data_IF_477594656678
#
_entry.id   IF_477594656678
#
_cell.length_a   1.000
_cell.length_b   1.000
_cell.length_c   1.000
_cell.angle_alpha   90.00
_cell.angle_beta   90.00
_cell.angle_gamma   90.00
#
_symmetry.space_group_name_H-M   'P 1'
#
loop_
_entity.id
_entity.type
_entity.pdbx_description
1 polymer ?
#
# COMPACT_ATOMS: atom_id res chain seq x y z
N UNK A 1 -0.14 -15.93 6.00
CA UNK A 1 1.03 -15.26 5.48
C UNK A 1 0.69 -14.15 4.50
N UNK A 2 0.10 -14.54 3.37
CA UNK A 2 -0.28 -13.57 2.35
C UNK A 2 -1.28 -12.56 2.90
N UNK A 3 -1.66 -11.60 2.07
CA UNK A 3 -2.61 -10.56 2.47
C UNK A 3 -3.81 -10.54 1.55
N UNK A 4 -3.59 -10.81 0.27
CA UNK A 4 -4.65 -10.82 -0.73
C UNK A 4 -5.79 -11.72 -0.28
N UNK A 5 -5.45 -12.83 0.38
CA UNK A 5 -6.45 -13.77 0.85
C UNK A 5 -7.32 -13.14 1.94
N UNK A 6 -6.72 -12.26 2.73
CA UNK A 6 -7.44 -11.58 3.80
C UNK A 6 -8.17 -10.35 3.29
N UNK A 7 -7.64 -9.76 2.22
CA UNK A 7 -8.25 -8.58 1.64
C UNK A 7 -8.17 -8.56 0.13
N UNK A 8 -9.29 -8.27 -0.52
CA UNK A 8 -9.35 -8.23 -1.97
C UNK A 8 -8.26 -7.31 -2.53
N UNK A 9 -7.91 -7.53 -3.81
CA UNK A 9 -6.88 -6.75 -4.49
C UNK A 9 -7.33 -5.31 -4.76
N UNK A 10 -6.47 -4.35 -4.42
CA UNK A 10 -6.77 -2.94 -4.61
C UNK A 10 -7.24 -2.68 -6.05
N UNK A 11 -7.86 -1.53 -6.26
CA UNK A 11 -8.36 -1.16 -7.58
C UNK A 11 -7.33 -0.34 -8.34
N UNK A 12 -7.60 -0.10 -9.61
CA UNK A 12 -6.69 0.68 -10.46
C UNK A 12 -6.44 2.05 -9.86
N UNK A 13 -7.39 2.54 -9.07
CA UNK A 13 -7.26 3.84 -8.43
C UNK A 13 -6.27 3.78 -7.27
N UNK A 14 -6.22 2.64 -6.59
CA UNK A 14 -5.32 2.46 -5.47
C UNK A 14 -3.96 1.95 -5.94
N UNK A 15 -3.96 1.28 -7.09
CA UNK A 15 -2.72 0.74 -7.65
C UNK A 15 -1.63 1.81 -7.70
N UNK A 16 -2.04 3.06 -7.88
CA UNK A 16 -1.09 4.17 -7.93
C UNK A 16 -1.29 5.11 -6.76
N UNK A 17 -1.71 4.57 -5.62
CA UNK A 17 -1.94 5.35 -4.42
C UNK A 17 -0.63 5.77 -3.78
N UNK A 18 0.31 4.82 -3.69
CA UNK A 18 1.61 5.09 -3.10
C UNK A 18 2.72 4.92 -4.14
N UNK A 19 3.78 5.71 -3.98
CA UNK A 19 4.91 5.65 -4.90
C UNK A 19 5.71 4.37 -4.70
N UNK A 20 6.02 4.05 -3.45
CA UNK A 20 6.77 2.84 -3.13
C UNK A 20 6.09 2.05 -2.03
N UNK A 21 4.75 2.05 -2.05
CA UNK A 21 3.99 1.32 -1.06
C UNK A 21 3.15 0.21 -1.66
N UNK A 22 2.64 -0.68 -0.81
CA UNK A 22 1.80 -1.77 -1.27
C UNK A 22 0.33 -1.50 -0.99
N UNK A 23 -0.49 -1.55 -2.04
CA UNK A 23 -1.91 -1.30 -1.91
C UNK A 23 -2.68 -2.60 -1.64
N UNK A 24 -3.55 -2.57 -0.64
CA UNK A 24 -4.33 -3.74 -0.28
C UNK A 24 -5.70 -3.33 0.26
N UNK A 25 -6.76 -3.78 -0.42
CA UNK A 25 -8.12 -3.46 -0.01
C UNK A 25 -8.71 -4.59 0.82
N UNK A 26 -8.81 -4.36 2.13
CA UNK A 26 -9.37 -5.36 3.03
C UNK A 26 -10.89 -5.32 3.02
N UNK A 27 -11.50 -6.43 2.60
CA UNK A 27 -12.95 -6.53 2.55
C UNK A 27 -13.58 -6.13 3.87
N UNK A 28 -13.11 -6.75 4.96
CA UNK A 28 -13.62 -6.45 6.28
C UNK A 28 -13.60 -4.94 6.56
N UNK A 29 -12.59 -4.26 6.01
CA UNK A 29 -12.46 -2.82 6.19
C UNK A 29 -13.34 -2.06 5.21
N UNK A 30 -13.59 -2.67 4.06
CA UNK A 30 -14.42 -2.05 3.03
C UNK A 30 -13.93 -0.64 2.72
N UNK A 31 -12.62 -0.45 2.75
CA UNK A 31 -12.02 0.84 2.46
C UNK A 31 -10.57 0.70 2.05
N UNK A 32 -10.03 1.74 1.37
CA UNK A 32 -8.64 1.75 0.92
C UNK A 32 -7.65 1.85 2.07
N UNK A 33 -6.49 1.24 1.90
CA UNK A 33 -5.45 1.27 2.92
C UNK A 33 -4.11 0.83 2.36
N UNK A 34 -3.13 1.73 2.41
CA UNK A 34 -1.79 1.43 1.90
C UNK A 34 -0.76 1.41 3.04
N UNK A 35 0.22 0.53 2.92
CA UNK A 35 1.26 0.42 3.93
C UNK A 35 2.63 0.73 3.34
N UNK A 36 3.43 1.48 4.09
CA UNK A 36 4.77 1.85 3.64
C UNK A 36 5.81 0.85 4.12
N UNK A 37 6.47 0.19 3.19
CA UNK A 37 7.49 -0.81 3.52
C UNK A 37 8.67 -0.15 4.21
N UNK A 38 9.52 -0.98 4.82
CA UNK A 38 10.70 -0.48 5.53
C UNK A 38 11.80 -0.09 4.54
N UNK A 39 12.49 1.00 4.83
CA UNK A 39 13.56 1.46 3.96
C UNK A 39 13.17 2.67 3.14
N UNK A 40 11.87 2.82 2.91
CA UNK A 40 11.36 3.94 2.13
C UNK A 40 10.77 5.02 3.03
N UNK A 41 10.64 6.22 2.50
CA UNK A 41 10.08 7.34 3.26
C UNK A 41 9.27 8.26 2.36
N UNK A 42 8.76 9.34 2.94
CA UNK A 42 7.96 10.29 2.19
C UNK A 42 6.49 10.22 2.52
N UNK A 43 5.76 11.29 2.21
CA UNK A 43 4.33 11.34 2.48
C UNK A 43 3.62 10.12 1.92
N UNK A 44 3.94 9.78 0.67
CA UNK A 44 3.33 8.63 0.01
C UNK A 44 4.40 7.62 -0.40
N UNK A 45 5.45 7.52 0.40
CA UNK A 45 6.54 6.59 0.11
C UNK A 45 7.23 6.94 -1.20
N UNK A 46 7.48 8.23 -1.41
CA UNK A 46 8.14 8.70 -2.62
C UNK A 46 9.65 8.72 -2.45
N UNK A 47 10.11 9.06 -1.25
CA UNK A 47 11.54 9.10 -0.96
C UNK A 47 12.06 7.73 -0.59
N UNK A 48 13.36 7.51 -0.82
CA UNK A 48 13.99 6.23 -0.52
C UNK A 48 15.27 6.43 0.28
N UNK A 49 15.54 5.50 1.19
CA UNK A 49 16.74 5.57 2.02
C UNK A 49 18.00 5.44 1.16
N UNK A 50 18.75 6.54 1.04
CA UNK A 50 19.97 6.54 0.25
C UNK A 50 21.13 7.14 1.04
N UNK A 51 20.87 8.25 1.72
CA UNK A 51 21.88 8.92 2.52
C UNK A 51 23.12 9.22 1.69
#
# INVERSE_FOLDING_TARGET
GDISDYGDPCSDDLKDYCIHGDCFFLKELNQPACRCYTGYYGSRCEHIDHN
#
